data_IF_447347903132
#
_entry.id   IF_447347903132
#
_cell.length_a   1.000
_cell.length_b   1.000
_cell.length_c   1.000
_cell.angle_alpha   90.00
_cell.angle_beta   90.00
_cell.angle_gamma   90.00
#
_symmetry.space_group_name_H-M   'P 1'
#
loop_
_entity.id
_entity.type
_entity.pdbx_description
1 polymer ?
#
# COMPACT_ATOMS: atom_id res chain seq x y z
N UNK A 1 25.76 -7.37 -6.73
CA UNK A 1 25.24 -5.95 -6.17
C UNK A 1 25.82 -4.82 -6.84
N UNK A 2 26.86 -4.59 -7.86
CA UNK A 2 26.62 -3.07 -8.95
C UNK A 2 25.74 -3.26 -9.43
N UNK A 3 24.95 -4.54 -10.21
CA UNK A 3 24.14 -4.24 -11.33
C UNK A 3 22.53 -4.20 -10.71
N UNK A 4 22.34 -4.29 -9.21
CA UNK A 4 21.49 -4.04 -8.16
C UNK A 4 20.83 -1.89 -8.13
N UNK A 5 22.53 -1.97 -7.65
CA UNK A 5 22.54 -0.20 -7.67
C UNK A 5 22.68 0.69 -9.09
N UNK A 6 22.87 0.02 -10.04
CA UNK A 6 22.96 0.59 -11.41
C UNK A 6 21.21 0.30 -11.40
N UNK A 7 20.45 -0.29 -10.92
CA UNK A 7 18.86 -0.18 -11.22
C UNK A 7 18.34 0.93 -10.08
N UNK A 8 18.98 1.08 -9.50
CA UNK A 8 18.21 1.46 -8.14
C UNK A 8 18.06 3.43 -8.92
N UNK A 9 19.62 3.40 -9.07
CA UNK A 9 19.90 4.71 -9.91
C UNK A 9 18.76 4.98 -11.09
N UNK A 10 19.09 4.13 -11.95
CA UNK A 10 18.46 4.24 -13.10
C UNK A 10 16.81 4.22 -12.66
N UNK A 11 16.42 3.56 -12.20
CA UNK A 11 15.21 3.51 -11.40
C UNK A 11 14.29 5.12 -11.17
N UNK A 12 15.36 5.64 -10.40
CA UNK A 12 14.97 7.47 -9.90
C UNK A 12 15.18 7.82 -10.91
N UNK A 13 15.57 7.55 -12.17
CA UNK A 13 15.71 8.98 -12.95
C UNK A 13 14.52 8.97 -14.64
N UNK A 14 13.87 7.33 -14.19
CA UNK A 14 12.82 7.52 -15.20
C UNK A 14 11.35 7.04 -13.79
N UNK A 15 10.68 8.02 -14.04
CA UNK A 15 8.91 7.72 -13.06
C UNK A 15 8.51 6.39 -13.20
N UNK A 16 8.59 6.02 -14.60
CA UNK A 16 7.69 4.85 -14.56
C UNK A 16 8.71 3.28 -14.18
N UNK A 17 10.09 3.49 -14.04
CA UNK A 17 10.72 2.54 -13.35
C UNK A 17 10.97 2.55 -11.54
N UNK A 18 10.69 3.72 -11.37
CA UNK A 18 10.18 3.96 -9.56
C UNK A 18 9.11 3.88 -9.53
N UNK A 19 7.83 4.00 -10.36
CA UNK A 19 6.56 3.58 -10.23
C UNK A 19 6.51 2.01 -9.98
N UNK A 20 6.47 1.07 -10.81
CA UNK A 20 6.76 0.03 -10.87
C UNK A 20 7.88 -0.95 -9.82
N UNK A 21 9.33 -0.19 -9.48
CA UNK A 21 9.89 -0.54 -8.08
C UNK A 21 8.73 -0.81 -6.83
N UNK A 22 7.97 0.48 -6.60
CA UNK A 22 7.79 1.21 -5.66
C UNK A 22 6.26 -0.13 -5.28
N UNK A 23 5.48 0.00 -6.71
CA UNK A 23 4.73 -0.65 -7.01
C UNK A 23 4.72 -2.71 -6.68
N UNK A 24 6.57 -3.13 -6.79
CA UNK A 24 6.59 -4.22 -6.84
C UNK A 24 7.04 -4.70 -5.04
N UNK A 25 7.11 -3.28 -4.42
CA UNK A 25 7.47 -3.47 -2.98
C UNK A 25 6.01 -3.82 -2.22
N UNK A 26 5.17 -3.00 -2.76
CA UNK A 26 3.42 -2.86 -2.41
C UNK A 26 2.91 -3.92 -2.47
N UNK A 27 3.08 -4.94 -3.75
CA UNK A 27 2.43 -6.24 -3.71
C UNK A 27 3.01 -7.33 -2.61
N UNK A 28 4.91 -7.26 -2.06
CA UNK A 28 5.13 -7.79 -1.63
C UNK A 28 4.68 -7.47 0.31
N UNK A 29 4.49 -6.48 -0.16
CA UNK A 29 3.39 -6.37 1.86
C UNK A 29 2.62 -6.47 1.34
N UNK A 30 1.44 -6.73 0.27
CA UNK A 30 0.41 -6.70 0.07
C UNK A 30 -0.12 -8.51 0.62
N UNK A 31 0.91 -9.14 0.03
CA UNK A 31 1.14 -10.73 0.24
C UNK A 31 1.06 -10.75 1.67
N UNK A 32 2.33 -10.37 2.07
CA UNK A 32 2.35 -10.33 3.84
C UNK A 32 1.51 -10.35 4.66
N UNK A 33 0.59 -9.38 4.33
CA UNK A 33 -1.01 -8.75 4.88
C UNK A 33 -1.81 -9.88 4.80
N UNK A 34 -2.27 -10.09 3.62
CA UNK A 34 -3.40 -11.05 3.15
C UNK A 34 -3.01 -12.47 3.31
N UNK A 35 -1.75 -13.15 3.63
CA UNK A 35 -1.30 -14.41 4.28
C UNK A 35 -1.80 -14.39 5.76
N UNK A 36 -1.26 -12.99 6.31
CA UNK A 36 -1.57 -12.58 8.20
C UNK A 36 -3.20 -12.93 8.55
N UNK A 37 -3.80 -12.28 7.55
CA UNK A 37 -5.18 -12.09 8.13
C UNK A 37 -6.06 -13.52 7.27
N UNK A 38 -5.22 -14.02 6.40
CA UNK A 38 -5.95 -15.64 5.81
C UNK A 38 -6.04 -16.29 7.48
N UNK A 39 -4.54 -16.36 7.56
CA UNK A 39 -4.28 -17.61 9.29
C UNK A 39 -5.50 -16.85 10.03
N UNK A 40 -5.50 -15.97 10.75
CA UNK A 40 -6.33 -15.63 12.12
C UNK A 40 -7.83 -15.97 11.20
N UNK A 41 -8.52 -15.81 10.21
CA UNK A 41 -10.00 -16.27 10.26
C UNK A 41 -9.95 -17.67 10.45
N UNK A 42 -9.28 -18.27 9.95
CA UNK A 42 -8.75 -19.81 9.83
C UNK A 42 -8.94 -20.16 11.25
N UNK A 43 -8.20 -19.41 11.95
CA UNK A 43 -8.04 -20.33 13.55
C UNK A 43 -8.95 -19.76 14.20
N UNK A 44 -9.88 -18.88 14.04
CA UNK A 44 -11.18 -17.96 14.63
C UNK A 44 -12.39 -18.75 13.56
N UNK A 45 -12.38 -19.54 12.58
CA UNK A 45 -13.61 -20.29 12.13
C UNK A 45 -13.92 -21.45 12.85
N UNK A 46 -15.64 -21.67 12.50
CA UNK A 46 -16.47 -22.92 13.04
C UNK A 46 -15.59 -23.85 12.20
N UNK A 47 -15.26 -24.73 13.54
CA UNK A 47 -14.84 -26.21 13.06
C UNK A 47 -15.68 -26.90 12.66
N UNK A 48 -15.75 -27.22 11.59
CA UNK A 48 -16.87 -28.26 10.58
C UNK A 48 -16.00 -29.41 10.71
N UNK A 49 -16.54 -30.23 11.62
CA UNK A 49 -15.97 -31.69 11.55
C UNK A 49 -16.39 -32.42 12.68
N UNK A 50 -16.53 -33.92 12.90
CA UNK A 50 -16.82 -35.05 13.79
C UNK A 50 -15.29 -35.10 14.45
N UNK A 51 -14.28 -35.01 13.94
CA UNK A 51 -12.75 -35.68 14.36
C UNK A 51 -11.92 -34.66 14.27
N UNK A 52 -10.69 -34.71 15.32
CA UNK A 52 -9.81 -33.42 15.11
C UNK A 52 -9.30 -33.26 14.16
N UNK A 53 -8.88 -34.53 13.41
CA UNK A 53 -8.17 -34.60 12.09
C UNK A 53 -8.58 -33.46 11.17
N UNK A 54 -9.93 -33.84 10.72
CA UNK A 54 -10.82 -33.74 9.64
C UNK A 54 -11.27 -32.04 10.00
N UNK A 55 -11.85 -31.53 11.18
CA UNK A 55 -11.47 -30.40 11.83
C UNK A 55 -10.33 -29.68 11.36
N UNK A 56 -9.19 -29.89 11.70
CA UNK A 56 -7.54 -28.83 11.48
C UNK A 56 -7.35 -29.24 9.75
N UNK A 57 -7.72 -30.11 9.07
CA UNK A 57 -7.54 -30.33 7.69
C UNK A 57 -8.45 -29.20 6.91
N UNK A 58 -9.54 -29.42 7.30
CA UNK A 58 -10.91 -28.31 6.89
C UNK A 58 -10.43 -26.77 6.76
N UNK A 59 -10.18 -26.74 8.48
CA UNK A 59 -9.75 -25.12 9.03
C UNK A 59 -8.41 -24.80 7.78
N UNK A 60 -7.47 -25.52 8.23
CA UNK A 60 -6.47 -25.15 7.43
C UNK A 60 -6.58 -24.78 6.17
N UNK A 61 -7.20 -25.97 5.53
CA UNK A 61 -7.41 -25.33 3.81
C UNK A 61 -8.21 -24.44 3.29
N UNK A 62 -9.84 -23.83 4.47
CA UNK A 62 -10.26 -22.76 4.35
C UNK A 62 -9.17 -21.44 4.38
N UNK A 63 -8.45 -21.36 5.81
CA UNK A 63 -7.33 -20.30 5.51
C UNK A 63 -6.74 -19.99 4.76
N UNK A 64 -6.11 -21.28 4.11
CA UNK A 64 -5.52 -21.25 2.53
C UNK A 64 -6.23 -20.57 1.91
N UNK A 65 -7.32 -20.56 1.32
CA UNK A 65 -8.42 -20.57 0.17
C UNK A 65 -8.47 -18.57 0.90
N UNK A 66 -8.67 -18.70 1.90
CA UNK A 66 -9.00 -17.08 2.18
C UNK A 66 -8.12 -16.39 1.86
N UNK A 67 -7.02 -16.56 3.19
CA UNK A 67 -5.57 -15.78 2.86
C UNK A 67 -5.32 -15.49 1.26
N UNK A 68 -5.41 -16.74 0.44
CA UNK A 68 -4.74 -16.35 -1.02
C UNK A 68 -5.58 -15.26 -1.65
N UNK A 69 -7.20 -14.93 -1.39
CA UNK A 69 -7.94 -14.75 -1.82
C UNK A 69 -7.36 -12.73 -1.50
N UNK A 70 -7.72 -13.18 -0.22
CA UNK A 70 -7.00 -11.23 0.39
C UNK A 70 -5.79 -11.16 -0.35
N UNK A 71 -4.46 -12.23 -0.06
CA UNK A 71 -3.33 -11.66 -0.55
C UNK A 71 -3.53 -10.78 -1.80
N UNK A 72 -4.31 -11.81 -3.19
CA UNK A 72 -4.55 -11.21 -4.12
C UNK A 72 -4.83 -9.88 -4.45
N UNK A 73 -6.01 -9.83 -3.43
CA UNK A 73 -7.01 -8.16 -3.23
C UNK A 73 -6.18 -7.21 -2.80
N UNK A 74 -5.48 -7.56 -1.38
CA UNK A 74 -4.17 -6.37 -0.56
C UNK A 74 -3.29 -6.20 -1.53
N UNK A 75 -2.55 -7.30 -1.97
CA UNK A 75 -1.54 -6.56 -3.07
C UNK A 75 -1.94 -5.67 -4.34
N UNK A 76 -3.46 -5.80 -4.74
CA UNK A 76 -3.07 -5.19 -6.24
C UNK A 76 -3.65 -3.50 -5.26
N UNK A 77 -4.46 -3.78 -3.97
CA UNK A 77 -3.83 -1.99 -3.76
C UNK A 77 -3.29 -0.96 -3.22
N UNK A 78 -2.39 -2.68 -2.42
CA UNK A 78 -0.90 -1.59 -2.52
C UNK A 78 0.05 -1.57 -3.14
N UNK A 79 0.11 -2.49 -4.47
CA UNK A 79 0.27 -1.73 -5.73
C UNK A 79 -0.15 -0.80 -6.90
N UNK A 80 -1.24 -0.67 -6.29
CA UNK A 80 -1.81 0.79 -7.16
C UNK A 80 -1.79 2.28 -6.20
N UNK A 81 -1.76 2.01 -4.59
CA UNK A 81 -1.16 3.11 -3.71
C UNK A 81 0.34 3.10 -4.45
N UNK A 82 1.03 2.28 -3.94
CA UNK A 82 2.59 2.55 -4.27
C UNK A 82 2.70 2.95 -5.83
N UNK A 83 2.33 2.40 -6.90
CA UNK A 83 2.15 3.01 -8.36
C UNK A 83 2.29 4.77 -8.34
N UNK A 84 0.92 4.99 -7.68
CA UNK A 84 -0.22 6.39 -7.60
C UNK A 84 0.89 7.47 -6.94
N UNK A 85 1.50 7.22 -5.57
CA UNK A 85 1.98 7.65 -4.69
C UNK A 85 3.40 8.29 -5.31
N UNK A 86 4.32 6.96 -5.56
CA UNK A 86 5.66 7.06 -6.11
C UNK A 86 5.81 7.70 -7.32
N UNK A 87 4.41 7.85 -8.25
CA UNK A 87 4.69 8.66 -9.68
C UNK A 87 4.30 9.77 -9.70
N UNK A 88 3.85 10.37 -8.32
CA UNK A 88 3.35 12.02 -7.94
C UNK A 88 4.40 12.28 -7.63
N UNK A 89 4.93 11.79 -6.76
CA UNK A 89 6.36 12.33 -6.16
C UNK A 89 7.27 11.92 -7.53
N UNK A 90 7.39 11.22 -8.54
CA UNK A 90 8.80 11.91 -9.04
C UNK A 90 8.87 12.54 -10.35
N UNK A 91 7.16 12.72 -10.03
CA UNK A 91 6.82 13.76 -11.59
C UNK A 91 6.79 15.44 -10.33
N UNK A 92 6.74 15.48 -9.36
CA UNK A 92 6.78 16.73 -8.21
C UNK A 92 8.80 16.92 -8.17
N UNK A 93 9.41 15.47 -7.89
CA UNK A 93 10.97 16.15 -7.94
C UNK A 93 11.51 16.30 -9.70
N UNK A 94 10.59 15.74 -10.59
CA UNK A 94 11.34 16.29 -12.13
C UNK A 94 10.76 17.86 -12.02
N UNK A 95 10.00 17.85 -11.65
CA UNK A 95 9.66 19.71 -11.71
C UNK A 95 10.12 20.66 -11.00
N UNK A 96 10.90 20.11 -9.63
CA UNK A 96 10.96 21.05 -8.75
C UNK A 96 13.04 20.71 -8.98
N UNK A 97 13.40 19.75 -8.96
CA UNK A 97 14.84 19.55 -9.48
C UNK A 97 15.49 19.31 -7.52
N UNK A 98 14.59 18.79 -6.48
CA UNK A 98 14.78 19.04 -5.45
C UNK A 98 14.09 17.72 -4.33
N UNK A 99 15.12 16.73 -3.42
CA UNK A 99 14.30 16.06 -3.08
C UNK A 99 14.17 16.70 -1.33
N UNK A 100 12.85 16.85 -0.94
CA UNK A 100 13.07 17.49 -0.05
C UNK A 100 11.77 16.95 0.63
N UNK A 101 11.66 16.80 2.15
CA UNK A 101 10.07 15.98 3.15
C UNK A 101 9.14 16.79 2.38
N UNK A 102 9.05 18.43 1.88
CA UNK A 102 7.75 19.13 1.30
C UNK A 102 7.13 18.14 0.06
N UNK A 103 7.81 17.44 -0.80
CA UNK A 103 7.79 16.91 -1.97
C UNK A 103 6.67 15.55 -1.48
N UNK A 104 7.64 14.84 -0.63
CA UNK A 104 6.51 13.73 -0.04
C UNK A 104 5.10 14.14 0.59
N UNK A 105 5.29 14.95 1.40
CA UNK A 105 4.44 15.68 2.35
C UNK A 105 3.25 15.53 0.66
N UNK A 106 3.85 16.44 -0.25
CA UNK A 106 2.34 17.08 -1.62
C UNK A 106 2.49 15.69 -2.07
N UNK A 107 2.80 14.87 -2.27
CA UNK A 107 2.49 13.53 -3.32
C UNK A 107 1.73 12.83 -2.07
N UNK A 108 1.37 12.53 -1.07
CA UNK A 108 1.15 11.78 0.12
C UNK A 108 -0.63 12.44 -0.12
N UNK A 109 -0.63 13.96 -0.02
CA UNK A 109 -1.58 14.54 0.04
C UNK A 109 -2.72 14.81 -1.10
N UNK A 110 -1.89 14.83 -2.28
CA UNK A 110 -2.45 14.46 -3.44
C UNK A 110 -2.83 13.07 -3.65
N UNK A 111 -2.00 12.07 -3.97
CA UNK A 111 -2.87 10.60 -3.81
C UNK A 111 -3.96 10.50 -2.71
N UNK A 112 -3.40 10.81 -1.91
CA UNK A 112 -5.20 10.49 -0.61
C UNK A 112 -5.80 11.46 -1.46
N UNK A 113 -5.79 12.38 -1.41
CA UNK A 113 -6.92 13.10 -2.46
C UNK A 113 -8.04 12.24 -3.32
N UNK A 114 -6.83 11.60 -4.30
CA UNK A 114 -6.82 11.24 -5.52
C UNK A 114 -7.89 9.57 -5.25
N UNK A 115 -7.53 9.04 -3.96
CA UNK A 115 -8.29 7.56 -4.03
C UNK A 115 -9.64 7.97 -2.90
N UNK A 116 -9.24 9.05 -2.05
CA UNK A 116 -10.69 10.01 -1.40
C UNK A 116 -11.64 9.72 -2.67
N UNK A 117 -10.96 10.68 -3.60
CA UNK A 117 -12.12 11.58 -4.54
C UNK A 117 -12.72 10.10 -5.61
N UNK A 118 -11.58 9.02 -5.51
CA UNK A 118 -11.97 7.94 -6.43
C UNK A 118 -13.03 6.65 -5.58
N UNK A 119 -13.04 6.73 -4.32
CA UNK A 119 -13.89 5.96 -3.23
C UNK A 119 -15.28 6.61 -3.38
N UNK A 120 -14.83 7.99 -3.67
CA UNK A 120 -16.73 8.51 -3.49
C UNK A 120 -16.92 9.02 -4.60
N UNK A 121 -16.94 8.64 -5.72
CA UNK A 121 -17.15 9.53 -7.21
C UNK A 121 -18.54 8.92 -7.56
N UNK A 122 -19.23 8.38 -6.90
CA UNK A 122 -20.29 7.98 -7.09
C UNK A 122 -21.63 8.59 -5.95
N UNK A 123 -20.64 9.41 -4.88
CA UNK A 123 -21.63 10.01 -3.60
C UNK A 123 -22.18 11.28 -3.75
N UNK A 124 -22.73 11.91 -3.07
CA UNK A 124 -23.58 13.15 -3.34
C UNK A 124 -21.87 14.44 -3.17
N UNK A 125 -22.30 15.27 -3.52
CA UNK A 125 -20.77 16.22 -3.26
C UNK A 125 -20.51 17.09 -2.31
N UNK A 126 -21.27 16.87 -1.11
CA UNK A 126 -20.81 17.05 0.21
C UNK A 126 -20.13 15.64 1.33
N UNK A 127 -20.63 14.25 0.55
CA UNK A 127 -19.81 13.45 1.10
C UNK A 127 -18.20 13.29 -0.16
N UNK A 128 -18.34 13.60 -1.11
CA UNK A 128 -17.13 13.25 -2.04
C UNK A 128 -15.94 14.54 -1.46
N UNK A 129 -16.77 15.75 -1.05
CA UNK A 129 -15.86 16.49 -0.87
C UNK A 129 -14.89 16.44 1.17
N UNK A 130 -15.83 15.52 1.69
CA UNK A 130 -15.10 15.20 3.19
C UNK A 130 -14.01 13.92 2.83
N UNK A 131 -15.07 12.85 2.21
CA UNK A 131 -13.93 12.19 2.07
C UNK A 131 -12.39 12.39 1.03
N UNK A 132 -12.30 13.28 0.02
CA UNK A 132 -11.25 13.95 -0.32
C UNK A 132 -10.51 14.29 0.85
N UNK A 133 -10.92 15.06 1.50
CA UNK A 133 -10.31 15.94 2.54
C UNK A 133 -9.67 15.13 3.75
N UNK A 134 -10.84 13.92 3.64
CA UNK A 134 -10.09 12.74 4.88
C UNK A 134 -8.74 11.75 4.15
N UNK A 135 -9.05 11.98 2.80
CA UNK A 135 -7.80 11.13 2.25
C UNK A 135 -6.80 11.65 2.38
N UNK A 136 -6.89 12.62 2.19
CA UNK A 136 -5.78 14.03 1.81
C UNK A 136 -5.42 13.65 3.37
N UNK A 137 -5.86 14.57 4.44
CA UNK A 137 -5.50 14.78 5.87
C UNK A 137 -4.65 13.25 5.95
N UNK A 138 -5.18 11.75 6.12
CA UNK A 138 -4.51 10.61 6.45
C UNK A 138 -3.72 10.43 5.73
N UNK A 139 -3.34 10.33 4.11
CA UNK A 139 -1.85 10.26 4.01
C UNK A 139 -1.14 11.13 3.96
N UNK A 140 -1.62 12.10 4.16
CA UNK A 140 -0.37 13.64 4.55
C UNK A 140 0.11 13.17 6.27
N UNK A 141 -0.74 12.78 7.13
CA UNK A 141 -0.38 12.48 8.37
C UNK A 141 0.25 11.16 8.30
N UNK A 142 0.33 10.19 7.76
CA UNK A 142 0.94 9.39 7.17
C UNK A 142 2.35 9.35 7.09
N UNK A 143 2.85 10.42 6.05
CA UNK A 143 3.76 10.56 5.66
C UNK A 143 4.65 11.69 6.30
N UNK A 144 4.36 12.81 7.15
CA UNK A 144 4.68 13.65 8.36
C UNK A 144 5.28 12.48 9.49
N UNK A 145 4.52 11.67 9.89
CA UNK A 145 4.93 10.67 10.82
C UNK A 145 6.33 9.72 10.78
N UNK A 146 6.26 9.10 9.32
CA UNK A 146 7.15 8.27 8.77
C UNK A 146 8.49 9.26 8.23
N UNK A 147 8.51 10.34 8.00
CA UNK A 147 9.25 11.12 7.85
C UNK A 147 10.38 11.45 9.46
N UNK A 148 8.98 11.89 10.42
CA UNK A 148 9.71 11.93 11.86
C UNK A 148 10.22 11.22 12.36
N UNK A 149 9.82 9.77 11.68
CA UNK A 149 10.55 8.49 12.28
C UNK A 149 12.06 8.23 11.71
N UNK A 150 11.80 8.67 10.49
CA UNK A 150 13.21 8.30 9.63
C UNK A 150 13.88 9.08 9.80
N UNK A 151 13.66 10.54 10.55
CA UNK A 151 14.92 11.37 11.07
C UNK A 151 15.09 10.85 12.27
N UNK A 152 14.22 10.54 13.26
CA UNK A 152 14.69 9.83 14.64
C UNK A 152 15.50 8.69 14.20
N UNK A 153 15.27 7.77 13.55
CA UNK A 153 16.43 6.49 13.12
C UNK A 153 17.70 6.82 12.58
N UNK A 154 17.66 7.97 12.07
CA UNK A 154 19.06 8.39 11.11
C UNK A 154 20.04 8.70 12.01
N UNK A 155 19.76 9.44 13.16
CA UNK A 155 20.23 9.94 14.43
C UNK A 155 21.24 8.89 15.25
#
# INVERSE_FOLDING_TARGET
MEHINRFILESRESCVKHAVMASGMGVVMGIGLGTFLGTFEGAHGELVGNTMREQLYHGFRKSFVAGYHRSIYFSGQFASVGLVYSGIECVIERERAKHDVWNTIGAASTSGALFGAWAARQQPAKLFITNTAKGAASFTAFAVVMEFCLDRFRQ
#
